data_IF_549895590285
#
_entry.id   IF_549895590285
#
_cell.length_a   1.000
_cell.length_b   1.000
_cell.length_c   1.000
_cell.angle_alpha   90.00
_cell.angle_beta   90.00
_cell.angle_gamma   90.00
#
_symmetry.space_group_name_H-M   'P 1'
#
loop_
_entity.id
_entity.type
_entity.pdbx_description
1 polymer ?
#
# COMPACT_ATOMS: atom_id res chain seq x y z
N UNK A 1 -54.21 -5.54 -46.25
CA UNK A 1 -53.52 -6.92 -45.51
C UNK A 1 -52.25 -7.57 -45.57
N UNK A 2 -51.62 -7.17 -46.47
CA UNK A 2 -50.53 -7.26 -46.74
C UNK A 2 -49.10 -6.18 -45.85
N UNK A 3 -49.41 -4.94 -46.35
CA UNK A 3 -49.33 -3.89 -45.05
C UNK A 3 -48.93 -3.91 -43.84
N UNK A 4 -50.13 -4.26 -43.44
CA UNK A 4 -50.34 -4.97 -41.61
C UNK A 4 -49.55 -5.95 -41.27
N UNK A 5 -49.44 -6.85 -42.08
CA UNK A 5 -48.33 -8.02 -41.85
C UNK A 5 -46.98 -7.48 -41.68
N UNK A 6 -46.59 -7.04 -43.02
CA UNK A 6 -44.92 -6.57 -43.00
C UNK A 6 -44.80 -5.71 -41.48
N UNK A 7 -45.62 -4.40 -41.16
CA UNK A 7 -45.48 -3.78 -40.23
C UNK A 7 -45.49 -4.69 -38.70
N UNK A 8 -46.42 -5.50 -38.54
CA UNK A 8 -46.19 -6.48 -37.58
C UNK A 8 -45.15 -7.48 -37.65
N UNK A 9 -44.50 -8.15 -38.41
CA UNK A 9 -43.21 -7.85 -38.52
C UNK A 9 -41.88 -7.61 -38.18
N UNK A 10 -42.30 -6.36 -38.53
CA UNK A 10 -40.63 -5.24 -38.32
C UNK A 10 -40.60 -5.27 -36.97
N UNK A 11 -42.52 -4.47 -35.90
CA UNK A 11 -42.41 -4.67 -34.95
C UNK A 11 -41.96 -5.90 -33.85
N UNK A 12 -42.44 -6.98 -34.72
CA UNK A 12 -41.59 -7.99 -33.42
C UNK A 12 -40.15 -8.09 -33.43
N UNK A 13 -39.49 -7.74 -34.65
CA UNK A 13 -38.44 -7.85 -34.69
C UNK A 13 -37.64 -7.15 -33.91
N UNK A 14 -38.25 -5.88 -33.53
CA UNK A 14 -37.94 -4.57 -32.69
C UNK A 14 -38.11 -5.30 -31.66
N UNK A 15 -39.12 -5.89 -30.98
CA UNK A 15 -39.93 -6.39 -29.97
C UNK A 15 -38.19 -7.50 -29.32
N UNK A 16 -38.40 -8.42 -29.82
CA UNK A 16 -37.00 -9.71 -29.77
C UNK A 16 -35.61 -8.63 -29.43
N UNK A 17 -35.04 -7.92 -30.22
CA UNK A 17 -34.03 -6.85 -30.18
C UNK A 17 -34.10 -6.26 -29.16
N UNK A 18 -35.20 -5.23 -28.27
CA UNK A 18 -35.17 -4.90 -27.11
C UNK A 18 -35.35 -5.76 -26.13
N UNK A 19 -35.67 -6.88 -25.92
CA UNK A 19 -35.67 -7.84 -24.67
C UNK A 19 -34.18 -9.11 -24.68
N UNK A 20 -33.38 -8.62 -25.73
CA UNK A 20 -32.27 -8.94 -25.81
C UNK A 20 -31.05 -7.93 -25.01
N UNK A 21 -31.23 -6.58 -25.70
CA UNK A 21 -30.75 -5.42 -24.96
C UNK A 21 -30.81 -5.47 -23.50
N UNK A 22 -32.61 -5.34 -23.03
CA UNK A 22 -32.65 -5.61 -21.51
C UNK A 22 -31.91 -6.85 -20.99
N UNK A 23 -31.61 -8.08 -21.50
CA UNK A 23 -30.94 -8.66 -20.52
C UNK A 23 -29.37 -8.31 -20.47
N UNK A 24 -28.98 -7.61 -21.66
CA UNK A 24 -27.26 -7.34 -21.80
C UNK A 24 -27.19 -6.33 -20.39
N UNK A 25 -28.10 -5.46 -20.36
CA UNK A 25 -28.13 -4.44 -19.47
C UNK A 25 -28.20 -4.87 -18.15
N UNK A 26 -29.26 -6.05 -17.61
CA UNK A 26 -29.53 -6.52 -16.15
C UNK A 26 -28.12 -7.92 -15.91
N UNK A 27 -27.65 -7.80 -17.01
CA UNK A 27 -26.03 -8.76 -16.25
C UNK A 27 -25.16 -7.79 -16.31
N UNK A 28 -25.25 -5.92 -17.17
CA UNK A 28 -23.85 -5.49 -16.98
C UNK A 28 -24.28 -4.94 -15.83
N UNK A 29 -25.85 -4.87 -14.78
CA UNK A 29 -26.21 -3.89 -13.58
C UNK A 29 -25.29 -5.14 -12.76
N UNK A 30 -25.72 -6.57 -12.67
CA UNK A 30 -24.98 -7.55 -11.98
C UNK A 30 -23.57 -7.58 -11.51
N UNK A 31 -22.71 -7.16 -12.72
CA UNK A 31 -21.30 -7.29 -13.21
C UNK A 31 -20.80 -5.62 -12.35
N UNK A 32 -21.57 -4.77 -12.58
CA UNK A 32 -21.18 -3.78 -11.76
C UNK A 32 -21.49 -3.61 -10.14
N UNK A 33 -22.65 -4.32 -9.71
CA UNK A 33 -22.69 -4.48 -8.27
C UNK A 33 -21.32 -5.68 -7.46
N UNK A 34 -20.88 -6.65 -8.66
CA UNK A 34 -20.20 -7.23 -8.06
C UNK A 34 -18.69 -6.71 -7.68
N UNK A 35 -18.38 -5.57 -9.38
CA UNK A 35 -17.00 -5.13 -8.68
C UNK A 35 -16.86 -3.77 -7.74
N UNK A 36 -18.26 -3.21 -7.42
CA UNK A 36 -18.92 -2.73 -6.43
C UNK A 36 -18.19 -3.38 -5.51
N UNK A 37 -18.57 -4.54 -4.95
CA UNK A 37 -18.20 -5.68 -3.67
C UNK A 37 -16.55 -5.82 -3.78
N UNK A 38 -16.06 -5.62 -5.12
CA UNK A 38 -14.65 -6.36 -4.63
C UNK A 38 -13.96 -4.39 -4.34
N UNK A 39 -14.57 -3.41 -4.72
CA UNK A 39 -13.72 -2.35 -4.15
C UNK A 39 -14.45 -2.21 -2.87
N UNK A 40 -15.49 -2.34 -2.51
CA UNK A 40 -15.28 -2.43 -0.89
C UNK A 40 -14.33 -3.24 0.12
N UNK A 41 -14.19 -4.35 -0.28
CA UNK A 41 -13.09 -5.44 0.33
C UNK A 41 -11.72 -5.14 0.34
N UNK A 42 -11.29 -4.10 -1.04
CA UNK A 42 -10.27 -3.77 -1.19
C UNK A 42 -9.72 -2.40 -0.13
N UNK A 43 -10.91 -1.47 -0.16
CA UNK A 43 -10.71 -0.68 1.13
C UNK A 43 -11.10 -1.00 2.13
N UNK A 44 -11.05 -2.28 2.89
CA UNK A 44 -11.20 -2.76 3.96
C UNK A 44 -10.10 -3.51 4.13
N UNK A 45 -9.27 -4.14 3.26
CA UNK A 45 -7.76 -4.49 3.36
C UNK A 45 -7.00 -3.53 3.59
N UNK A 46 -7.25 -2.37 2.93
CA UNK A 46 -6.38 -1.15 2.46
C UNK A 46 -6.04 -0.76 4.23
N UNK A 47 -7.57 -0.95 4.90
CA UNK A 47 -7.98 -0.09 6.32
C UNK A 47 -7.22 -1.26 7.25
N UNK A 48 -7.17 -2.27 6.83
CA UNK A 48 -6.35 -3.07 7.87
C UNK A 48 -5.16 -2.64 7.98
N UNK A 49 -4.26 -2.87 6.55
CA UNK A 49 -2.97 -2.42 6.35
C UNK A 49 -2.53 -1.20 7.25
N UNK A 50 -3.63 -0.20 6.88
CA UNK A 50 -3.09 1.27 7.76
C UNK A 50 -2.97 0.73 8.99
N UNK A 51 -3.65 0.40 10.10
CA UNK A 51 -4.17 -0.21 11.44
C UNK A 51 -2.72 -1.03 11.86
N UNK A 52 -2.15 -2.11 10.68
CA UNK A 52 -0.88 -3.08 11.16
C UNK A 52 0.12 -1.86 10.89
N UNK A 53 0.18 -0.58 10.45
CA UNK A 53 1.30 -0.08 10.15
C UNK A 53 1.31 1.13 11.35
N UNK A 54 0.18 1.49 11.79
CA UNK A 54 -0.10 2.63 12.65
C UNK A 54 0.37 2.03 14.10
N UNK A 55 0.03 0.71 14.32
CA UNK A 55 0.63 -0.11 15.68
C UNK A 55 1.87 -0.25 15.70
N UNK A 56 2.67 -0.35 14.22
CA UNK A 56 4.10 -1.24 13.76
C UNK A 56 4.54 0.41 14.79
N UNK A 57 4.22 1.48 14.27
CA UNK A 57 4.90 2.52 14.31
C UNK A 57 4.96 2.83 15.63
N UNK A 58 3.82 2.81 16.28
CA UNK A 58 3.59 3.13 18.00
C UNK A 58 4.44 1.88 18.76
N UNK A 59 4.15 0.99 17.98
CA UNK A 59 5.53 0.12 18.64
C UNK A 59 6.66 0.56 18.67
N UNK A 60 7.79 1.06 18.00
CA UNK A 60 8.92 1.61 17.41
C UNK A 60 9.02 2.62 18.34
N UNK A 61 8.02 3.18 18.69
CA UNK A 61 8.22 5.07 19.17
C UNK A 61 8.30 4.28 20.86
N UNK A 62 7.84 3.09 21.36
CA UNK A 62 8.37 3.02 22.44
C UNK A 62 8.87 1.87 22.86
N UNK A 63 9.47 1.29 21.55
CA UNK A 63 10.72 0.62 21.91
C UNK A 63 12.09 1.54 21.75
N UNK A 64 11.83 2.44 21.12
CA UNK A 64 12.91 3.69 21.03
C UNK A 64 13.08 4.51 22.23
N UNK A 65 12.01 5.31 23.13
CA UNK A 65 11.68 5.65 24.02
C UNK A 65 12.35 4.87 25.26
N UNK A 66 12.19 3.30 25.57
CA UNK A 66 13.05 2.71 26.28
C UNK A 66 14.10 2.62 26.09
N UNK A 67 14.78 2.11 24.60
CA UNK A 67 16.53 2.58 24.51
C UNK A 67 16.68 3.80 24.93
N UNK A 68 16.30 5.28 24.60
CA UNK A 68 16.35 6.54 25.11
C UNK A 68 17.09 6.39 26.24
N UNK A 69 15.99 5.64 27.18
CA UNK A 69 16.10 5.85 29.10
C UNK A 69 17.30 4.95 29.17
N UNK A 70 16.95 4.04 28.93
CA UNK A 70 18.57 2.95 29.52
C UNK A 70 19.62 3.55 28.78
N UNK A 71 20.13 4.40 27.75
CA UNK A 71 21.09 5.21 27.19
C UNK A 71 21.41 5.99 28.23
N UNK A 72 20.23 6.84 28.46
CA UNK A 72 20.73 7.77 29.15
C UNK A 72 21.23 7.20 30.82
N UNK A 73 20.72 6.06 31.24
CA UNK A 73 21.30 5.83 32.71
C UNK A 73 22.38 5.11 32.66
N UNK A 74 22.87 4.67 31.71
CA UNK A 74 24.28 4.37 31.36
C UNK A 74 24.92 5.30 31.05
N UNK A 75 25.18 6.58 30.79
CA UNK A 75 25.71 7.80 30.20
C UNK A 75 25.87 8.15 32.22
N UNK A 76 24.43 8.52 32.75
CA UNK A 76 24.76 8.84 34.07
C UNK A 76 25.80 7.93 35.09
N UNK A 77 25.59 6.41 34.50
CA UNK A 77 26.43 5.58 35.35
C UNK A 77 28.15 5.85 35.18
N UNK A 78 28.24 5.87 33.88
CA UNK A 78 29.66 5.92 33.32
C UNK A 78 30.43 7.23 33.76
N UNK A 79 29.53 8.28 33.63
CA UNK A 79 30.58 9.66 33.69
C UNK A 79 31.60 9.37 35.33
N UNK A 80 30.68 9.77 36.40
CA UNK A 80 31.25 9.18 37.45
C UNK A 80 32.46 8.37 37.62
N UNK A 81 32.26 7.26 36.76
CA UNK A 81 33.41 6.25 36.78
C UNK A 81 34.22 6.65 35.74
N UNK A 82 34.55 7.41 35.01
CA UNK A 82 35.35 8.23 34.32
C UNK A 82 35.78 9.04 34.86
N UNK A 83 35.39 9.76 35.34
CA UNK A 83 35.84 11.07 36.50
C UNK A 83 37.03 10.37 37.38
N UNK A 84 36.39 9.47 37.86
CA UNK A 84 37.50 7.95 39.25
C UNK A 84 38.38 8.10 38.20
N UNK A 85 38.46 7.36 37.32
CA UNK A 85 40.04 6.81 36.49
C UNK A 85 40.46 8.07 36.25
N UNK A 86 39.90 8.79 35.39
CA UNK A 86 40.74 9.94 35.25
C UNK A 86 41.45 10.83 36.20
N UNK A 87 40.79 11.08 37.66
CA UNK A 87 41.50 11.43 38.68
C UNK A 87 42.71 10.28 39.59
N UNK A 88 42.38 8.74 39.29
CA UNK A 88 43.47 7.93 39.84
C UNK A 88 44.93 8.03 38.73
N UNK A 89 44.41 8.08 37.52
CA UNK A 89 45.54 8.54 35.99
C UNK A 89 46.40 9.77 36.85
N UNK A 90 45.72 10.75 37.00
CA UNK A 90 46.58 11.97 37.20
C UNK A 90 47.67 11.87 38.38
N UNK A 91 47.35 11.04 39.31
CA UNK A 91 47.87 10.79 40.87
C UNK A 91 49.08 10.29 39.87
N UNK A 92 49.25 9.05 39.15
CA UNK A 92 50.17 8.73 38.65
C UNK A 92 50.82 9.29 37.26
N UNK A 93 50.76 10.63 37.37
CA UNK A 93 51.10 11.45 35.95
C UNK A 93 50.78 11.02 34.67
N UNK A 94 49.63 10.33 34.47
CA UNK A 94 49.49 9.69 33.32
C UNK A 94 48.05 10.81 32.73
N UNK A 95 47.88 11.16 31.48
CA UNK A 95 46.90 11.74 30.79
C UNK A 95 45.48 11.42 31.26
N UNK A 96 44.66 12.32 31.44
CA UNK A 96 43.30 11.99 31.01
C UNK A 96 43.08 11.04 30.17
N UNK A 97 42.07 10.31 29.63
CA UNK A 97 41.19 9.42 28.63
C UNK A 97 40.12 10.33 28.07
N UNK A 98 40.47 10.15 26.53
CA UNK A 98 39.67 11.07 25.65
C UNK A 98 38.27 10.80 26.05
N UNK A 99 37.38 11.84 26.26
CA UNK A 99 35.92 11.91 26.01
C UNK A 99 35.28 11.20 25.41
N UNK A 100 34.53 10.63 25.27
CA UNK A 100 33.73 10.36 23.70
C UNK A 100 32.41 11.37 23.60
N UNK A 101 33.46 12.44 23.06
CA UNK A 101 32.53 13.81 23.01
C UNK A 101 31.92 14.10 21.71
N UNK A 102 32.05 13.00 20.56
CA UNK A 102 31.18 12.73 19.49
C UNK A 102 29.76 12.13 19.76
N UNK A 103 29.96 11.26 20.60
CA UNK A 103 28.91 10.06 21.18
C UNK A 103 27.82 10.97 22.36
N UNK A 104 28.52 11.79 22.75
CA UNK A 104 28.05 12.64 24.01
C UNK A 104 27.38 14.08 22.86
N UNK A 105 27.99 14.38 21.82
CA UNK A 105 26.80 15.45 21.29
C UNK A 105 25.73 14.54 20.69
N UNK A 106 25.87 13.34 20.10
CA UNK A 106 24.72 12.65 19.58
C UNK A 106 23.49 12.23 20.45
N UNK A 107 24.14 11.96 22.28
CA UNK A 107 23.25 11.52 22.65
C UNK A 107 22.48 13.09 23.49
N UNK A 108 23.54 14.28 23.38
CA UNK A 108 22.15 15.22 23.82
C UNK A 108 20.55 14.82 23.34
N UNK A 109 20.11 15.39 24.04
CA UNK A 109 18.40 15.65 23.83
C UNK A 109 17.86 15.92 23.02
N UNK A 110 18.73 17.56 21.92
CA UNK A 110 18.53 18.03 21.20
C UNK A 110 18.23 17.30 19.89
N UNK A 111 19.41 16.28 19.92
CA UNK A 111 19.35 15.12 18.85
C UNK A 111 17.70 14.61 18.25
N UNK A 112 17.25 14.34 19.54
CA UNK A 112 16.22 13.21 19.38
C UNK A 112 14.56 14.26 19.41
N UNK A 113 15.08 15.52 20.44
CA UNK A 113 13.76 16.21 20.35
C UNK A 113 13.50 16.40 19.15
N UNK A 114 14.35 17.23 18.33
CA UNK A 114 14.50 17.92 17.03
C UNK A 114 13.71 16.44 15.61
N UNK A 115 14.21 15.04 16.09
CA UNK A 115 13.47 14.26 15.15
C UNK A 115 12.16 13.67 15.67
N UNK A 116 11.72 13.59 16.64
CA UNK A 116 9.73 13.85 17.48
C UNK A 116 9.35 15.00 16.76
N UNK A 117 10.16 16.42 16.58
CA UNK A 117 8.91 17.20 16.25
C UNK A 117 8.91 16.89 14.45
N UNK A 118 10.37 16.66 13.59
CA UNK A 118 10.01 16.32 12.18
C UNK A 118 8.67 15.35 11.91
N UNK A 119 8.94 14.01 12.92
CA UNK A 119 7.63 13.18 12.66
C UNK A 119 6.16 14.03 12.82
N UNK A 120 6.24 14.01 13.71
CA UNK A 120 4.54 15.03 14.06
C UNK A 120 4.25 15.92 13.30
N UNK A 121 5.55 16.40 12.22
CA UNK A 121 4.98 17.58 11.07
C UNK A 121 4.09 16.52 10.29
N UNK A 122 3.42 15.35 10.22
CA UNK A 122 3.00 14.99 8.94
C UNK A 122 1.63 16.50 8.26
N UNK A 123 1.90 16.25 6.90
CA UNK A 123 0.46 17.14 6.43
C UNK A 123 -0.97 16.43 6.58
N UNK A 124 -1.74 16.90 7.53
CA UNK A 124 -3.16 16.18 8.00
C UNK A 124 -3.20 16.29 6.32
N UNK A 125 -3.88 15.19 5.79
CA UNK A 125 -5.12 14.59 5.14
C UNK A 125 -6.31 15.53 5.53
N UNK A 126 -6.39 16.06 4.27
CA UNK A 126 -7.81 16.90 4.25
C UNK A 126 -8.92 15.67 5.29
N UNK A 127 -9.82 16.01 6.10
CA UNK A 127 -10.65 14.76 6.46
C UNK A 127 -11.42 14.81 5.49
N UNK A 128 -12.05 13.45 5.24
CA UNK A 128 -13.04 12.88 4.42
C UNK A 128 -14.23 13.35 4.76
N UNK A 129 -14.84 13.74 3.88
CA UNK A 129 -16.29 14.37 3.81
C UNK A 129 -16.91 13.55 4.75
N UNK A 130 -17.81 14.28 5.28
CA UNK A 130 -18.45 13.23 6.56
C UNK A 130 -19.77 12.55 6.08
N UNK A 131 -20.08 12.86 4.49
CA UNK A 131 -21.19 12.54 3.78
C UNK A 131 -20.33 10.88 2.80
N UNK A 132 -19.08 10.75 2.79
CA UNK A 132 -17.71 9.58 2.42
C UNK A 132 -17.75 8.35 3.80
N UNK A 133 -17.76 8.89 4.95
CA UNK A 133 -17.56 8.01 6.16
C UNK A 133 -19.31 7.11 6.48
N UNK A 134 -20.52 8.74 6.46
CA UNK A 134 -21.43 7.87 6.26
C UNK A 134 -21.61 7.06 5.55
N UNK A 135 -21.58 6.91 4.51
CA UNK A 135 -21.92 6.17 2.91
C UNK A 135 -21.16 4.35 3.02
N UNK A 136 -19.81 5.18 3.98
CA UNK A 136 -19.22 3.48 4.37
C UNK A 136 -19.52 2.77 5.80
N UNK A 137 -19.96 3.68 6.64
CA UNK A 137 -20.90 3.25 8.02
C UNK A 137 -22.40 2.05 7.37
N UNK A 138 -23.19 3.06 6.67
CA UNK A 138 -24.33 2.66 5.90
C UNK A 138 -24.15 1.44 4.82
N UNK A 139 -23.03 1.43 4.43
CA UNK A 139 -22.59 -0.20 3.86
C UNK A 139 -22.80 -0.97 4.45
N UNK A 140 -22.06 -0.63 5.75
CA UNK A 140 -21.77 -1.73 6.77
C UNK A 140 -23.03 -2.37 7.52
N UNK A 141 -24.15 -1.96 7.94
CA UNK A 141 -25.28 -2.33 8.03
C UNK A 141 -26.24 -3.07 7.36
N UNK A 142 -26.22 -2.82 5.61
CA UNK A 142 -26.59 -3.56 4.99
C UNK A 142 -25.97 -4.98 4.94
N UNK A 143 -24.83 -5.42 5.31
CA UNK A 143 -24.22 -6.80 5.24
C UNK A 143 -24.49 -7.74 6.50
N UNK A 144 -25.01 -6.80 7.58
CA UNK A 144 -25.18 -7.56 8.90
C UNK A 144 -26.30 -8.75 8.63
N UNK A 145 -27.93 -8.29 7.93
CA UNK A 145 -28.49 -9.00 8.01
C UNK A 145 -28.50 -10.32 6.79
N UNK A 146 -27.47 -10.81 6.35
CA UNK A 146 -27.08 -11.38 5.16
C UNK A 146 -26.27 -12.26 5.46
N UNK A 147 -25.74 -12.69 7.02
CA UNK A 147 -24.91 -13.92 7.45
C UNK A 147 -25.50 -14.99 8.48
N UNK A 148 -26.35 -15.77 7.24
CA UNK A 148 -26.23 -17.60 7.91
C UNK A 148 -26.14 -18.23 6.31
N UNK A 149 -25.09 -18.67 6.22
CA UNK A 149 -24.91 -19.62 5.17
C UNK A 149 -23.75 -19.00 4.46
N UNK A 150 -22.61 -19.26 4.63
CA UNK A 150 -21.97 -20.14 3.96
C UNK A 150 -20.06 -20.46 4.60
N UNK A 151 -20.08 -21.29 5.26
CA UNK A 151 -18.73 -21.46 5.24
C UNK A 151 -17.91 -22.31 3.94
N UNK A 152 -17.23 -21.83 3.25
CA UNK A 152 -16.18 -22.54 2.72
C UNK A 152 -15.28 -20.85 1.74
N UNK A 153 -14.33 -20.52 2.61
CA UNK A 153 -13.07 -19.83 2.25
C UNK A 153 -12.53 -20.34 1.15
N UNK A 154 -13.09 -20.57 0.04
CA UNK A 154 -11.74 -20.67 -1.05
C UNK A 154 -10.96 -19.83 -1.57
N UNK A 155 -10.05 -19.51 -0.99
CA UNK A 155 -8.56 -18.41 -1.44
C UNK A 155 -9.01 -18.33 -3.27
N UNK A 156 -9.71 -17.27 -3.25
CA UNK A 156 -9.35 -16.46 -4.98
C UNK A 156 -7.96 -15.50 -5.00
N UNK A 157 -7.15 -16.37 -4.19
CA UNK A 157 -5.31 -15.19 -4.63
C UNK A 157 -5.56 -15.13 -5.41
N UNK A 158 -5.72 -13.40 -5.88
CA UNK A 158 -5.54 -12.65 -6.99
C UNK A 158 -3.50 -12.80 -7.27
N UNK A 159 -3.32 -13.88 -8.26
CA UNK A 159 -2.22 -13.88 -8.18
C UNK A 159 -1.41 -12.58 -8.53
N UNK A 160 -0.43 -11.62 -7.90
CA UNK A 160 0.17 -10.81 -8.44
C UNK A 160 0.69 -10.74 -9.85
N UNK A 161 -0.48 -9.77 -10.62
CA UNK A 161 0.25 -9.89 -12.03
C UNK A 161 2.01 -9.96 -12.37
N UNK A 162 1.73 -11.08 -13.60
CA UNK A 162 3.32 -11.48 -13.86
C UNK A 162 4.29 -10.36 -14.05
N UNK A 163 5.23 -10.03 -13.46
CA UNK A 163 6.63 -9.15 -13.73
C UNK A 163 7.21 -9.62 -14.54
N UNK A 164 8.76 -8.47 -15.16
CA UNK A 164 9.54 -9.09 -15.67
C UNK A 164 10.42 -7.99 -15.41
N UNK A 165 12.02 -8.22 -15.16
CA UNK A 165 13.01 -7.46 -14.79
C UNK A 165 13.76 -6.56 -15.92
N UNK A 166 13.80 -4.92 -15.70
CA UNK A 166 14.12 -4.22 -16.80
C UNK A 166 15.45 -4.77 -16.98
N UNK A 167 16.40 -4.80 -18.51
CA UNK A 167 17.21 -5.38 -18.27
C UNK A 167 18.66 -4.34 -18.00
N UNK A 168 18.11 -3.00 -17.91
CA UNK A 168 18.94 -2.04 -17.53
C UNK A 168 19.17 -1.78 -16.26
N UNK A 169 17.84 -1.59 -15.54
CA UNK A 169 18.09 -1.21 -13.72
C UNK A 169 17.58 -2.47 -13.04
N UNK A 170 17.26 -3.51 -13.75
CA UNK A 170 16.82 -4.99 -13.19
C UNK A 170 15.47 -4.66 -12.50
N UNK A 171 14.99 -3.55 -12.03
CA UNK A 171 13.52 -3.39 -10.98
C UNK A 171 12.87 -4.31 -11.88
N UNK A 172 11.67 -4.40 -11.21
CA UNK A 172 10.27 -5.66 -11.58
C UNK A 172 9.40 -4.05 -12.23
N UNK A 173 9.09 -4.53 -13.25
CA UNK A 173 8.19 -3.57 -13.83
C UNK A 173 6.94 -4.70 -14.63
N UNK A 174 5.80 -4.08 -15.17
CA UNK A 174 4.99 -4.92 -15.81
C UNK A 174 5.28 -5.97 -16.58
N UNK A 175 4.77 -7.04 -17.19
CA UNK A 175 5.28 -7.78 -18.27
C UNK A 175 5.08 -7.37 -19.55
N UNK A 176 3.70 -6.56 -19.65
CA UNK A 176 3.59 -5.88 -21.11
C UNK A 176 4.13 -4.68 -20.98
N UNK A 177 4.80 -3.98 -20.01
CA UNK A 177 5.56 -2.26 -20.30
C UNK A 177 6.21 -2.29 -21.42
N UNK A 178 6.12 -1.51 -22.34
CA UNK A 178 7.15 -1.37 -23.95
C UNK A 178 8.30 -0.68 -23.40
N UNK A 179 8.44 0.71 -22.21
CA UNK A 179 9.44 0.98 -21.70
C UNK A 179 9.52 0.97 -20.00
N UNK A 180 10.39 0.66 -19.71
CA UNK A 180 10.43 1.21 -17.99
C UNK A 180 10.29 2.06 -17.25
N UNK A 181 9.16 2.45 -16.72
CA UNK A 181 9.13 4.02 -15.91
C UNK A 181 10.11 4.45 -15.51
N UNK A 182 11.48 3.65 -14.84
CA UNK A 182 12.17 4.32 -13.78
C UNK A 182 13.36 4.93 -15.02
N UNK A 183 13.94 4.26 -15.82
CA UNK A 183 15.21 4.49 -16.27
C UNK A 183 14.76 4.64 -17.79
N UNK A 184 13.36 4.88 -18.24
CA UNK A 184 12.93 5.33 -19.48
C UNK A 184 13.97 3.70 -21.27
N UNK A 185 14.35 2.89 -19.79
CA UNK A 185 15.14 1.69 -21.06
C UNK A 185 13.74 0.54 -22.10
N UNK A 186 14.13 0.66 -23.38
CA UNK A 186 13.19 -0.30 -23.90
C UNK A 186 13.22 -1.27 -23.53
N UNK A 187 11.83 -1.71 -23.08
CA UNK A 187 11.92 -3.38 -22.96
C UNK A 187 11.83 -4.19 -24.67
N UNK A 188 12.72 -5.15 -24.39
CA UNK A 188 12.59 -6.24 -25.41
C UNK A 188 11.48 -7.69 -24.98
N UNK A 189 10.65 -7.83 -25.75
CA UNK A 189 9.85 -9.27 -25.45
C UNK A 189 10.89 -10.40 -25.86
N UNK A 190 11.15 -11.47 -24.68
CA UNK A 190 11.93 -12.52 -24.95
C UNK A 190 11.70 -13.58 -26.34
N UNK A 191 10.13 -13.48 -26.55
CA UNK A 191 9.64 -13.98 -27.80
C UNK A 191 8.56 -13.10 -28.69
N UNK A 192 9.46 -13.00 -29.41
CA UNK A 192 9.34 -11.81 -30.67
C UNK A 192 7.98 -13.18 -31.46
N UNK A 193 7.16 -12.90 -31.72
CA UNK A 193 6.14 -13.00 -33.15
C UNK A 193 7.35 -13.00 -34.45
N UNK A 194 7.24 -14.53 -34.95
CA UNK A 194 7.63 -14.64 -36.10
C UNK A 194 7.11 -13.62 -37.05
N UNK A 195 8.08 -12.85 -37.91
CA UNK A 195 7.46 -12.39 -39.10
C UNK A 195 6.89 -12.85 -39.97
N UNK A 196 5.45 -12.53 -40.39
CA UNK A 196 4.75 -13.42 -41.25
C UNK A 196 5.89 -13.18 -42.92
N UNK A 197 6.34 -14.66 -43.50
CA UNK A 197 6.79 -14.15 -45.10
C UNK A 197 5.78 -13.59 -45.63
N UNK A 198 6.03 -12.59 -46.45
CA UNK A 198 5.28 -12.11 -48.07
C UNK A 198 5.52 -13.37 -48.72
N UNK A 199 4.57 -13.73 -48.93
CA UNK A 199 4.29 -14.45 -50.26
C UNK A 199 4.81 -13.58 -51.70
N UNK A 200 5.70 -13.53 -51.78
CA UNK A 200 6.24 -13.13 -53.52
C UNK A 200 5.57 -13.69 -54.49
N UNK A 201 4.21 -13.58 -54.93
CA UNK A 201 3.78 -13.81 -56.31
C UNK A 201 2.42 -13.40 -56.62
#
# INVERSE_FOLDING_TARGET
MEKIKNRLKCEFESLESEEKHLKEYKQEMELLLQEKMAHVEELRLIHADINVMENTIKQSESDLSKLLESTRRLHEEYKPLKEHVDALRMTLGLQRLPDLCEEEEKLSLDYFEKQKAEWQTEPQEPPIPESLAAAAAAAQQLQVARKQDTRQTATFRQQPPPMKACLSCHQQIHRNAPICPLCKAKSRSRNPKKPKRKQDE
#
